data_IF_617247977798
#
_entry.id   IF_617247977798
#
_cell.length_a   1.000
_cell.length_b   1.000
_cell.length_c   1.000
_cell.angle_alpha   90.00
_cell.angle_beta   90.00
_cell.angle_gamma   90.00
#
_symmetry.space_group_name_H-M   'P 1'
#
loop_
_entity.id
_entity.type
_entity.pdbx_description
1 polymer ?
#
# COMPACT_ATOMS: atom_id res chain seq x y z
N UNK A 1 -1.56 19.41 -4.31
CA UNK A 1 -2.89 19.44 -4.01
C UNK A 1 -2.31 17.52 -3.69
N UNK A 2 -3.11 17.45 -2.12
CA UNK A 2 -2.59 15.93 -1.77
C UNK A 2 -3.89 15.10 -1.83
N UNK A 3 -4.03 13.37 -1.79
CA UNK A 3 -4.78 12.80 -2.70
C UNK A 3 -5.44 12.64 -1.20
N UNK A 4 -6.33 12.09 -1.28
CA UNK A 4 -7.35 11.51 -0.08
C UNK A 4 -6.72 10.41 0.74
N UNK A 5 -6.58 10.46 1.79
CA UNK A 5 -6.41 8.99 2.49
C UNK A 5 -7.18 8.20 2.44
N UNK A 6 -8.52 8.62 2.54
CA UNK A 6 -9.43 7.57 2.04
C UNK A 6 -9.38 6.98 1.28
N UNK A 7 -8.61 7.38 -0.24
CA UNK A 7 -8.80 6.78 -1.49
C UNK A 7 -7.69 5.75 -1.38
N UNK A 8 -6.44 5.61 -0.41
CA UNK A 8 -5.43 4.91 -0.21
C UNK A 8 -5.82 3.55 -1.21
N UNK A 9 -6.43 2.66 -0.66
CA UNK A 9 -6.75 1.63 -1.30
C UNK A 9 -6.98 1.26 -2.55
N UNK A 10 -8.01 2.31 -3.10
CA UNK A 10 -8.30 2.51 -4.49
C UNK A 10 -7.04 2.59 -5.30
N UNK A 11 -6.02 3.74 -4.98
CA UNK A 11 -5.03 4.02 -5.74
C UNK A 11 -4.32 3.06 -5.46
N UNK A 12 -3.36 2.64 -4.55
CA UNK A 12 -3.35 0.98 -4.82
C UNK A 12 -3.71 0.15 -5.40
N UNK A 13 -5.05 -0.05 -5.21
CA UNK A 13 -4.98 -1.13 -6.44
C UNK A 13 -5.16 -0.72 -8.32
N UNK A 14 -5.39 0.27 -8.43
CA UNK A 14 -4.87 0.92 -9.47
C UNK A 14 -3.99 0.95 -10.06
N UNK A 15 -2.77 1.13 -8.98
CA UNK A 15 -1.15 1.33 -8.97
C UNK A 15 -0.86 -0.36 -9.58
N UNK A 16 -0.90 -1.42 -8.79
CA UNK A 16 -0.58 -2.70 -9.05
C UNK A 16 -1.03 -3.13 -10.35
N UNK A 17 -2.44 -3.02 -10.68
CA UNK A 17 -3.10 -2.86 -12.45
C UNK A 17 -2.15 -2.49 -13.33
N UNK A 18 -1.79 -1.54 -13.45
CA UNK A 18 -1.29 -0.10 -13.83
C UNK A 18 0.05 -0.90 -14.23
N UNK A 19 1.12 -1.85 -13.46
CA UNK A 19 2.17 -1.77 -13.46
C UNK A 19 2.13 -3.14 -14.43
N UNK A 20 1.42 -3.62 -15.38
CA UNK A 20 1.36 -5.20 -15.91
C UNK A 20 2.32 -5.80 -15.74
N UNK A 21 2.33 -6.57 -14.22
CA UNK A 21 3.13 -7.80 -13.71
C UNK A 21 2.11 -8.62 -13.84
N UNK A 22 3.10 -9.85 -13.14
CA UNK A 22 1.96 -11.12 -12.63
C UNK A 22 1.23 -11.24 -11.79
N UNK A 23 1.35 -9.72 -11.22
CA UNK A 23 0.20 -9.45 -9.97
C UNK A 23 -1.26 -9.10 -10.57
N UNK A 24 -1.15 -8.27 -12.01
CA UNK A 24 -2.10 -7.39 -12.15
C UNK A 24 -3.59 -8.42 -12.35
N UNK A 25 -3.13 -9.06 -13.48
CA UNK A 25 -4.48 -9.99 -13.58
C UNK A 25 -5.34 -10.85 -11.84
N UNK A 26 -4.80 -10.59 -11.01
CA UNK A 26 -5.14 -10.66 -9.52
C UNK A 26 -5.55 -9.94 -8.87
N UNK A 27 -5.68 -8.42 -9.31
CA UNK A 27 -6.08 -7.26 -8.77
C UNK A 27 -7.28 -7.28 -8.49
N UNK A 28 -8.54 -7.25 -7.40
CA UNK A 28 -9.62 -7.19 -7.12
C UNK A 28 -9.79 -5.20 -5.97
N UNK A 29 -11.08 -5.27 -6.45
CA UNK A 29 -11.20 -4.13 -5.69
C UNK A 29 -11.80 -4.58 -4.29
N UNK A 30 -11.64 -3.44 -3.20
CA UNK A 30 -12.47 -3.86 -2.12
C UNK A 30 -13.06 -2.66 -1.27
N UNK A 31 -14.04 -3.07 -0.63
CA UNK A 31 -14.99 -1.90 0.15
C UNK A 31 -14.44 -1.79 1.32
N UNK A 32 -13.21 -2.27 1.87
CA UNK A 32 -12.48 -2.05 3.35
C UNK A 32 -12.34 -0.29 3.42
N UNK A 33 -12.35 -0.04 4.21
CA UNK A 33 -12.07 1.30 4.74
C UNK A 33 -10.07 1.09 4.86
N UNK A 34 -9.29 2.04 4.46
CA UNK A 34 -8.21 2.19 5.05
C UNK A 34 -7.76 2.30 6.28
N UNK A 35 -8.08 1.50 7.25
CA UNK A 35 -8.37 2.27 9.06
C UNK A 35 -6.62 2.69 9.42
N UNK A 36 -5.53 1.70 8.82
CA UNK A 36 -4.24 2.12 9.46
C UNK A 36 -3.71 3.04 8.54
N UNK A 37 -4.01 3.75 7.04
CA UNK A 37 -3.53 5.13 6.52
C UNK A 37 -4.24 5.49 7.35
N UNK A 38 -5.17 6.00 7.33
CA UNK A 38 -6.44 6.65 8.00
C UNK A 38 -5.79 7.50 9.19
N UNK A 39 -5.00 6.13 10.38
CA UNK A 39 -4.87 6.32 11.33
C UNK A 39 -2.99 7.29 11.30
N UNK A 40 -2.81 6.71 10.33
CA UNK A 40 -1.00 6.93 10.14
C UNK A 40 -1.27 9.07 9.43
N UNK A 41 -2.34 9.27 9.26
CA UNK A 41 -2.43 10.14 8.20
C UNK A 41 -3.07 11.22 9.43
N UNK A 42 -2.93 11.01 10.18
CA UNK A 42 -3.72 12.12 11.48
C UNK A 42 -2.57 12.01 12.63
N UNK A 43 -1.18 11.86 12.56
CA UNK A 43 -0.04 11.89 12.95
C UNK A 43 0.63 12.87 12.31
N UNK A 44 1.70 13.44 12.76
CA UNK A 44 2.52 14.61 12.84
C UNK A 44 3.20 14.92 11.63
N UNK A 45 3.62 13.25 10.76
CA UNK A 45 4.24 13.42 9.67
C UNK A 45 3.33 13.16 8.53
N UNK A 46 2.26 12.18 9.04
CA UNK A 46 1.16 11.86 8.03
C UNK A 46 0.59 13.19 7.79
N UNK A 47 0.05 14.26 8.47
CA UNK A 47 -0.95 15.73 8.42
C UNK A 47 -0.63 16.50 6.98
N UNK A 48 0.97 16.35 7.06
CA UNK A 48 1.65 16.92 5.98
C UNK A 48 1.44 16.49 4.40
N UNK A 49 1.19 15.31 4.15
CA UNK A 49 0.90 14.57 2.79
C UNK A 49 -0.09 13.86 3.37
N UNK A 50 -1.04 13.66 3.84
CA UNK A 50 -2.08 12.24 4.28
C UNK A 50 -2.33 11.22 3.36
N UNK A 51 -2.63 11.67 1.71
CA UNK A 51 -2.66 10.85 0.97
C UNK A 51 -1.63 9.73 0.58
N UNK A 52 -0.46 10.54 1.09
CA UNK A 52 0.98 9.81 0.32
C UNK A 52 1.08 8.93 1.72
N UNK A 53 0.92 9.06 2.90
CA UNK A 53 1.25 8.61 4.33
C UNK A 53 0.24 7.47 3.88
N UNK A 54 -0.99 7.82 3.89
CA UNK A 54 -2.01 6.79 3.65
C UNK A 54 -1.27 5.41 2.86
N UNK A 55 -1.48 5.68 1.66
CA UNK A 55 -0.76 4.87 0.95
C UNK A 55 0.30 3.87 1.19
N UNK A 56 1.10 4.64 1.60
CA UNK A 56 2.20 3.84 1.92
C UNK A 56 2.07 2.60 3.37
N UNK A 57 1.38 3.35 4.15
CA UNK A 57 0.35 1.68 5.07
C UNK A 57 0.14 1.30 4.61
N UNK A 58 -0.75 1.54 3.57
CA UNK A 58 -1.78 0.19 3.40
C UNK A 58 -1.00 -0.32 2.52
N UNK A 59 0.13 0.04 1.31
CA UNK A 59 0.63 -1.07 0.56
C UNK A 59 1.68 -1.98 2.03
N UNK A 60 2.33 -1.34 2.54
CA UNK A 60 2.90 -2.13 3.77
C UNK A 60 2.01 -3.85 4.49
N UNK A 61 0.94 -2.84 4.93
CA UNK A 61 -0.04 -3.98 5.48
C UNK A 61 -0.74 -4.67 4.45
N UNK A 62 -1.07 -4.77 3.19
CA UNK A 62 -1.42 -5.02 2.13
C UNK A 62 0.20 -6.44 2.09
N UNK A 63 1.40 -6.12 2.03
CA UNK A 63 2.20 -6.90 1.46
C UNK A 63 2.25 -7.78 2.71
N UNK A 64 2.03 -7.37 3.73
CA UNK A 64 2.46 -8.45 5.22
C UNK A 64 1.19 -9.52 4.81
N UNK A 65 -0.24 -8.86 4.97
CA UNK A 65 -1.15 -9.89 4.45
C UNK A 65 -1.04 -11.18 3.93
N UNK A 66 -0.69 -10.74 2.83
CA UNK A 66 0.00 -11.62 1.51
C UNK A 66 0.87 -12.74 2.26
N UNK A 67 1.22 -12.34 3.14
CA UNK A 67 2.49 -13.57 3.71
C UNK A 67 2.11 -13.84 4.80
N UNK A 68 1.19 -13.07 5.32
CA UNK A 68 0.72 -13.65 6.84
C UNK A 68 -0.71 -13.69 6.79
N UNK A 69 -1.86 -12.87 6.57
CA UNK A 69 -3.00 -13.06 6.28
C UNK A 69 -3.89 -12.98 4.99
N UNK A 70 -5.29 -12.44 4.84
CA UNK A 70 -5.83 -12.32 4.15
C UNK A 70 -5.77 -11.24 3.24
N UNK A 71 -5.40 -11.42 1.69
CA UNK A 71 -5.25 -9.78 1.16
C UNK A 71 -6.67 -9.52 0.71
N UNK A 72 -6.54 -8.02 0.89
CA UNK A 72 -7.83 -7.36 0.52
C UNK A 72 -7.87 -7.18 -1.14
N UNK A 73 -7.01 -7.02 -1.39
CA UNK A 73 -6.95 -6.68 -3.01
C UNK A 73 -6.48 -7.24 -4.28
N UNK A 74 -6.27 -8.66 -3.76
CA UNK A 74 -5.55 -10.06 -4.55
C UNK A 74 -6.42 -11.13 -4.30
N UNK A 75 -6.75 -12.18 -5.28
CA UNK A 75 -7.35 -12.72 -5.10
C UNK A 75 -6.96 -13.88 -6.45
N UNK A 76 -6.84 -15.57 -6.51
CA UNK A 76 -6.83 -16.30 -7.23
C UNK A 76 -4.75 -16.64 -7.14
N UNK A 77 -4.26 -15.70 -6.50
CA UNK A 77 -2.87 -16.08 -6.24
C UNK A 77 -2.08 -17.36 -5.99
N UNK A 78 -1.61 -18.24 -6.00
CA UNK A 78 -1.12 -19.21 -5.78
C UNK A 78 0.41 -18.37 -4.37
N UNK A 79 1.12 -19.43 -3.82
CA UNK A 79 1.70 -18.88 -2.51
C UNK A 79 2.82 -18.26 -2.97
N UNK A 80 3.52 -18.88 -4.18
CA UNK A 80 4.75 -18.15 -4.92
C UNK A 80 4.59 -16.82 -5.11
N UNK A 81 2.69 -16.88 -6.29
CA UNK A 81 2.68 -15.14 -6.22
C UNK A 81 2.55 -14.03 -5.47
N UNK A 82 2.16 -14.79 -4.27
CA UNK A 82 1.75 -14.13 -2.89
C UNK A 82 3.29 -13.83 -2.17
N UNK A 83 3.84 -14.39 -2.04
CA UNK A 83 5.20 -14.00 -1.55
C UNK A 83 5.57 -12.90 -2.67
N UNK A 84 5.70 -13.24 -3.35
CA UNK A 84 6.39 -12.12 -5.11
C UNK A 84 5.50 -10.67 -4.64
N UNK A 85 3.99 -10.58 -4.44
CA UNK A 85 3.25 -10.02 -4.63
C UNK A 85 3.90 -8.86 -3.00
N UNK A 86 4.18 -9.82 -2.27
CA UNK A 86 4.16 -8.76 -0.85
C UNK A 86 5.41 -7.80 -0.65
N UNK A 87 6.51 -8.72 -1.00
CA UNK A 87 7.62 -7.97 -1.68
C UNK A 87 7.44 -7.14 -2.43
N UNK A 88 6.72 -6.72 -3.43
CA UNK A 88 5.90 -6.13 -4.52
C UNK A 88 5.90 -4.89 -3.43
N UNK A 89 5.11 -5.00 -2.76
CA UNK A 89 4.19 -3.73 -1.93
C UNK A 89 5.32 -3.20 -0.55
N UNK A 90 6.24 -4.30 -0.07
CA UNK A 90 6.93 -3.64 0.92
C UNK A 90 7.94 -2.64 -0.25
N UNK A 91 8.50 -2.96 -1.62
CA UNK A 91 9.51 -2.21 -1.91
C UNK A 91 8.62 -0.96 -2.49
N UNK A 92 7.32 -0.81 -2.57
CA UNK A 92 6.83 0.27 -3.31
C UNK A 92 6.40 1.66 -2.18
N UNK A 93 5.60 0.75 -0.81
CA UNK A 93 6.07 1.35 0.12
C UNK A 93 7.01 2.55 0.76
N UNK A 94 7.85 1.49 0.67
CA UNK A 94 9.45 1.94 1.08
C UNK A 94 9.94 3.19 -0.22
N UNK A 95 9.46 2.79 -1.18
CA UNK A 95 9.80 3.86 -2.51
C UNK A 95 9.08 5.18 -2.58
N UNK A 96 7.95 4.78 -2.04
CA UNK A 96 6.86 6.28 -2.06
C UNK A 96 7.41 6.89 -0.87
N UNK A 97 7.98 6.09 0.45
CA UNK A 97 8.40 6.83 1.65
C UNK A 97 9.54 7.57 1.15
N UNK A 98 10.49 7.07 0.67
CA UNK A 98 11.83 7.65 -0.06
C UNK A 98 11.32 8.84 -0.51
N UNK A 99 10.52 8.93 -1.70
CA UNK A 99 10.06 9.69 -2.32
C UNK A 99 9.93 11.70 -1.75
N UNK A 100 8.75 10.91 -0.40
CA UNK A 100 8.02 12.25 0.67
C UNK A 100 9.73 12.81 1.36
N UNK A 101 10.65 12.51 1.22
CA UNK A 101 11.81 13.14 1.44
C UNK A 101 11.55 13.12 3.02
N UNK A 102 11.31 11.88 3.82
CA UNK A 102 11.81 11.91 5.16
C UNK A 102 12.08 10.53 5.97
N UNK A 103 13.62 10.63 5.57
CA UNK A 103 14.82 10.05 6.21
C UNK A 103 14.49 9.64 7.09
N UNK A 104 14.10 10.08 8.67
CA UNK A 104 13.49 9.44 9.22
C UNK A 104 13.04 8.48 9.72
N UNK A 105 11.75 8.42 8.90
CA UNK A 105 10.76 7.40 8.72
C UNK A 105 11.14 6.33 8.25
N UNK A 106 12.28 6.03 7.38
CA UNK A 106 13.19 4.91 6.41
C UNK A 106 13.88 4.95 7.40
N UNK A 107 14.90 5.33 8.48
CA UNK A 107 16.14 4.96 8.93
C UNK A 107 15.81 5.05 10.40
N UNK A 108 15.63 4.90 11.28
CA UNK A 108 14.80 4.64 12.37
C UNK A 108 14.87 3.49 12.81
#
# INVERSE_FOLDING_TARGET
MGSDPQGALVRLAARLREEATPISPHVIETEERPVFGLLAALGPRGASAPGDYAFVVEAVREGYLLHYGEPRLLRGQDEDLALLAGDYLYALGIERLAALGDPDAIGS
#
